data_IF_913752535279
#
_entry.id   IF_913752535279
#
_cell.length_a   1.000
_cell.length_b   1.000
_cell.length_c   1.000
_cell.angle_alpha   90.00
_cell.angle_beta   90.00
_cell.angle_gamma   90.00
#
_symmetry.space_group_name_H-M   'P 1'
#
loop_
_entity.id
_entity.type
_entity.pdbx_description
1 polymer ?
#
# COMPACT_ATOMS: atom_id res chain seq x y z
N UNK A 1 -20.07 -5.79 -4.94
CA UNK A 1 -20.54 -7.16 -5.40
C UNK A 1 -21.99 -7.18 -4.77
N UNK A 2 -22.56 -8.22 -5.85
CA UNK A 2 -23.93 -8.64 -5.50
C UNK A 2 -24.07 -9.41 -4.12
N UNK A 3 -22.89 -10.21 -3.22
CA UNK A 3 -23.04 -11.04 -2.12
C UNK A 3 -21.56 -11.36 -1.51
N UNK A 4 -21.50 -11.74 -0.43
CA UNK A 4 -20.37 -12.07 0.32
C UNK A 4 -20.12 -13.64 -0.90
N UNK A 5 -20.45 -14.13 -1.58
CA UNK A 5 -20.59 -15.09 -2.36
C UNK A 5 -18.63 -15.43 -2.97
N UNK A 6 -17.87 -16.15 -3.11
CA UNK A 6 -16.61 -16.15 -3.54
C UNK A 6 -17.10 -15.92 -5.10
N UNK A 7 -18.01 -15.88 -6.01
CA UNK A 7 -18.28 -15.77 -7.51
C UNK A 7 -18.10 -14.06 -7.57
N UNK A 8 -19.32 -13.42 -6.33
CA UNK A 8 -19.93 -12.27 -6.51
C UNK A 8 -18.18 -11.24 -6.65
N UNK A 9 -17.47 -11.42 -5.17
CA UNK A 9 -16.75 -10.77 -4.91
C UNK A 9 -15.74 -10.93 -6.07
N UNK A 10 -15.09 -12.35 -6.84
CA UNK A 10 -13.80 -12.53 -7.71
C UNK A 10 -14.85 -11.86 -9.04
N UNK A 11 -16.08 -11.79 -9.42
CA UNK A 11 -16.60 -10.62 -10.38
C UNK A 11 -16.20 -9.06 -10.20
N UNK A 12 -16.30 -8.64 -9.22
CA UNK A 12 -16.05 -7.27 -9.01
C UNK A 12 -14.19 -7.13 -9.09
N UNK A 13 -13.45 -8.30 -8.65
CA UNK A 13 -12.24 -7.95 -9.11
C UNK A 13 -11.61 -7.71 -10.56
N UNK A 14 -11.97 -8.69 -11.02
CA UNK A 14 -11.86 -8.84 -12.34
C UNK A 14 -12.67 -7.97 -13.40
N UNK A 15 -14.03 -7.12 -13.08
CA UNK A 15 -14.52 -5.74 -13.41
C UNK A 15 -13.41 -4.84 -13.18
N UNK A 16 -12.48 -4.67 -12.51
CA UNK A 16 -11.75 -3.50 -11.66
C UNK A 16 -10.34 -3.77 -12.73
N UNK A 17 -9.81 -4.75 -12.95
CA UNK A 17 -8.48 -5.27 -13.83
C UNK A 17 -8.78 -4.82 -15.05
N UNK A 18 -9.84 -5.26 -15.90
CA UNK A 18 -10.57 -5.24 -17.12
C UNK A 18 -10.52 -3.55 -17.03
N UNK A 19 -10.91 -2.53 -16.04
CA UNK A 19 -10.66 -1.08 -17.05
C UNK A 19 -9.25 -0.83 -16.15
N UNK A 20 -8.50 -1.73 -16.23
CA UNK A 20 -7.00 -1.05 -15.89
C UNK A 20 -6.43 -0.64 -17.10
N UNK A 21 -5.90 0.36 -17.53
CA UNK A 21 -4.82 0.70 -18.50
C UNK A 21 -4.04 -0.09 -18.65
N UNK A 22 -3.07 -0.71 -19.71
CA UNK A 22 -1.73 -1.40 -20.12
C UNK A 22 -0.90 -0.10 -20.03
N UNK A 23 0.06 -1.14 -18.90
CA UNK A 23 1.34 -0.03 -18.58
C UNK A 23 2.23 0.27 -19.57
N UNK A 24 2.32 1.14 -19.97
CA UNK A 24 4.01 1.22 -20.50
C UNK A 24 5.15 1.90 -19.78
N UNK A 25 6.53 1.43 -20.35
CA UNK A 25 7.31 2.11 -19.65
C UNK A 25 7.62 3.20 -19.20
N UNK A 26 7.11 4.08 -19.89
CA UNK A 26 6.66 5.56 -19.69
C UNK A 26 6.11 5.59 -18.35
N UNK A 27 5.36 4.89 -17.93
CA UNK A 27 4.31 4.84 -16.98
C UNK A 27 5.13 4.63 -15.41
N UNK A 28 6.26 3.88 -15.42
CA UNK A 28 7.08 3.21 -14.81
C UNK A 28 8.09 3.73 -14.44
N UNK A 29 8.47 3.93 -13.09
CA UNK A 29 10.16 4.14 -12.66
C UNK A 29 10.39 3.31 -12.38
N UNK A 30 12.12 2.17 -12.99
CA UNK A 30 12.57 1.04 -12.48
C UNK A 30 13.93 1.82 -11.90
N UNK A 31 14.40 0.98 -10.81
CA UNK A 31 15.46 0.94 -10.04
C UNK A 31 16.15 0.00 -9.96
N UNK A 32 17.23 -0.01 -9.58
CA UNK A 32 18.48 -1.19 -9.23
C UNK A 32 19.37 -0.91 -8.22
N UNK A 33 19.27 -1.41 -6.95
CA UNK A 33 19.84 -1.06 -5.67
C UNK A 33 21.31 -1.34 -5.79
N UNK A 34 22.07 -0.36 -5.24
CA UNK A 34 23.67 -0.15 -5.44
C UNK A 34 23.98 -0.34 -3.82
N UNK A 35 25.82 -0.71 -3.33
CA UNK A 35 26.02 -0.66 -2.16
C UNK A 35 26.40 1.09 -1.65
N UNK A 36 25.75 0.60 -0.58
CA UNK A 36 25.37 1.78 0.32
C UNK A 36 27.14 2.01 1.02
N UNK A 37 27.76 2.75 0.58
CA UNK A 37 29.37 2.90 1.40
C UNK A 37 29.09 3.18 2.61
N UNK A 38 28.69 3.80 3.46
CA UNK A 38 28.18 4.37 4.57
C UNK A 38 27.57 3.52 5.65
N UNK A 39 26.69 2.39 4.67
CA UNK A 39 26.00 0.76 5.30
C UNK A 39 27.19 0.45 6.00
N UNK A 40 26.36 -0.78 6.65
CA UNK A 40 27.11 -1.98 7.31
C UNK A 40 26.59 -3.14 7.08
N UNK A 41 27.01 -4.21 7.15
CA UNK A 41 26.64 -5.89 6.56
C UNK A 41 26.20 -6.03 5.37
N UNK A 42 25.53 -6.65 4.85
CA UNK A 42 25.05 -6.47 3.47
C UNK A 42 24.12 -5.28 3.04
N UNK A 43 24.01 -4.14 3.48
CA UNK A 43 24.13 -2.70 2.69
C UNK A 43 25.29 -2.52 1.96
N UNK A 44 26.25 -2.97 2.78
CA UNK A 44 27.68 -3.29 1.59
C UNK A 44 28.03 -3.56 0.03
N UNK A 45 26.85 -4.09 -0.15
CA UNK A 45 26.78 -4.87 -1.25
C UNK A 45 25.40 -4.96 -1.84
N UNK A 46 26.21 -4.21 -3.08
CA UNK A 46 24.90 -3.78 -3.99
C UNK A 46 24.27 -5.30 -5.03
N UNK A 47 23.56 -5.23 -5.88
CA UNK A 47 22.74 -6.14 -6.56
C UNK A 47 23.45 -6.93 -7.62
N UNK A 48 24.43 -5.82 -8.03
CA UNK A 48 25.66 -6.91 -9.06
C UNK A 48 26.70 -7.55 -8.52
N UNK A 49 26.65 -6.95 -7.17
CA UNK A 49 28.02 -7.62 -6.53
C UNK A 49 27.49 -9.30 -5.60
N UNK A 50 25.98 -9.72 -5.79
CA UNK A 50 25.68 -10.61 -5.42
C UNK A 50 26.36 -11.86 -6.58
N UNK A 51 27.29 -13.01 -6.17
CA UNK A 51 28.02 -13.70 -7.39
C UNK A 51 26.79 -14.69 -8.03
N UNK A 52 25.74 -14.47 -7.49
CA UNK A 52 24.60 -15.46 -8.26
C UNK A 52 23.89 -14.74 -9.48
N UNK A 53 24.44 -13.55 -9.00
CA UNK A 53 23.35 -12.28 -10.23
C UNK A 53 24.66 -12.35 -11.37
N UNK A 54 23.54 -12.66 -12.86
CA UNK A 54 24.35 -11.98 -13.87
C UNK A 54 25.32 -11.00 -13.97
N UNK A 55 26.33 -10.73 -14.62
CA UNK A 55 27.19 -9.44 -15.30
C UNK A 55 26.73 -8.53 -16.21
N UNK A 56 26.50 -7.50 -15.63
CA UNK A 56 25.52 -6.66 -16.23
C UNK A 56 23.83 -6.87 -16.43
N UNK A 57 23.39 -7.35 -15.67
CA UNK A 57 21.85 -7.60 -15.11
C UNK A 57 21.19 -6.13 -14.85
N UNK A 58 20.41 -6.35 -15.99
CA UNK A 58 19.51 -5.12 -16.09
C UNK A 58 18.08 -5.44 -15.28
N UNK A 59 18.15 -6.28 -14.32
CA UNK A 59 17.08 -6.50 -13.52
C UNK A 59 16.37 -5.46 -12.55
N UNK A 60 15.28 -4.84 -12.16
CA UNK A 60 14.79 -3.97 -11.50
C UNK A 60 14.57 -4.88 -10.07
N UNK A 61 15.24 -4.21 -9.23
CA UNK A 61 14.81 -4.38 -7.85
C UNK A 61 13.64 -3.81 -7.08
N UNK A 62 13.58 -2.56 -7.42
CA UNK A 62 12.35 -1.43 -7.60
C UNK A 62 11.89 -1.09 -8.40
N UNK A 63 10.63 -0.35 -8.38
CA UNK A 63 9.52 -0.29 -9.24
C UNK A 63 8.83 0.65 -9.06
N UNK A 64 8.13 1.76 -9.13
CA UNK A 64 6.75 2.61 -8.76
C UNK A 64 6.34 2.53 -10.18
N UNK A 65 4.91 2.23 -10.39
CA UNK A 65 4.14 2.48 -11.33
C UNK A 65 2.40 3.23 -11.04
N UNK A 66 2.59 3.92 -11.86
CA UNK A 66 0.66 4.68 -11.72
C UNK A 66 -0.13 4.06 -12.72
N UNK A 67 -0.92 3.59 -12.04
CA UNK A 67 -2.48 2.73 -12.55
C UNK A 67 -3.26 3.49 -12.74
N UNK A 68 -4.28 3.26 -14.02
CA UNK A 68 -5.59 4.06 -14.15
C UNK A 68 -6.33 3.71 -14.22
N UNK A 69 -7.50 3.43 -13.35
CA UNK A 69 -8.80 2.60 -13.96
C UNK A 69 -10.19 3.26 -14.36
N UNK A 70 -10.06 2.62 -15.95
CA UNK A 70 -11.18 3.69 -16.81
C UNK A 70 -12.62 3.54 -16.46
N UNK A 71 -12.96 3.73 -14.73
CA UNK A 71 -14.68 3.61 -14.62
C UNK A 71 -15.12 5.02 -13.79
N UNK A 72 -16.12 5.20 -13.93
CA UNK A 72 -17.04 6.15 -13.30
C UNK A 72 -16.58 6.43 -11.76
N UNK A 73 -16.03 5.58 -11.03
CA UNK A 73 -16.14 5.92 -9.46
C UNK A 73 -14.11 6.15 -9.63
N UNK A 74 -13.51 5.86 -10.37
CA UNK A 74 -12.16 6.15 -10.51
C UNK A 74 -11.70 7.14 -11.23
N UNK A 75 -12.19 7.36 -12.49
CA UNK A 75 -11.90 8.43 -13.53
C UNK A 75 -11.09 9.58 -12.75
N UNK A 76 -9.51 10.11 -13.54
CA UNK A 76 -9.19 10.93 -13.25
C UNK A 76 -8.37 10.46 -11.92
N UNK A 77 -8.48 9.29 -11.03
CA UNK A 77 -7.66 8.93 -9.64
C UNK A 77 -6.68 8.21 -10.65
N UNK A 78 -5.04 8.42 -9.96
CA UNK A 78 -3.71 7.71 -10.16
C UNK A 78 -3.81 6.62 -9.16
N UNK A 79 -3.87 5.57 -9.28
CA UNK A 79 -3.31 4.34 -8.29
C UNK A 79 -1.62 3.69 -8.33
N UNK A 80 -1.13 4.67 -7.66
CA UNK A 80 0.32 4.41 -7.23
C UNK A 80 0.79 3.20 -6.73
N UNK A 81 1.28 2.45 -7.25
CA UNK A 81 1.77 0.99 -6.91
C UNK A 81 3.44 1.41 -6.90
N UNK A 82 4.37 1.13 -5.36
CA UNK A 82 5.85 1.14 -5.10
C UNK A 82 5.76 -0.50 -4.46
N UNK A 83 6.97 -0.90 -5.20
CA UNK A 83 7.56 -2.25 -4.42
C UNK A 83 9.01 -2.17 -4.56
N UNK A 84 10.12 -2.46 -3.66
CA UNK A 84 11.45 -2.81 -3.91
C UNK A 84 12.05 -3.72 -3.03
N UNK A 85 12.90 -3.85 -2.74
CA UNK A 85 14.29 -4.54 -1.88
C UNK A 85 15.20 -3.17 -1.66
N UNK A 86 16.13 -3.59 -1.00
CA UNK A 86 16.82 -2.85 0.00
C UNK A 86 16.72 -1.43 0.17
N UNK A 87 15.26 -1.08 0.68
CA UNK A 87 14.67 -0.36 0.98
C UNK A 87 14.87 0.11 2.42
N UNK A 88 14.51 1.24 3.04
CA UNK A 88 14.31 2.32 4.57
C UNK A 88 14.02 1.23 5.58
N UNK A 89 12.50 0.58 5.19
CA UNK A 89 11.66 -0.16 6.25
C UNK A 89 11.13 -1.58 5.33
N UNK A 90 11.46 -2.45 6.31
CA UNK A 90 9.96 -3.52 5.72
C UNK A 90 8.67 -2.99 6.10
N UNK A 91 7.58 -2.27 5.07
CA UNK A 91 6.22 -2.12 4.69
C UNK A 91 6.11 -2.61 3.85
N UNK A 92 4.45 -3.02 3.85
CA UNK A 92 3.24 -3.33 3.47
C UNK A 92 2.04 -1.95 4.04
N UNK A 93 1.53 -1.62 2.58
CA UNK A 93 0.88 -0.77 3.18
C UNK A 93 -0.20 0.16 1.84
N UNK A 94 -1.58 0.14 2.52
CA UNK A 94 -2.45 0.34 1.39
C UNK A 94 -2.68 2.33 1.91
N UNK A 95 -2.59 3.29 1.15
CA UNK A 95 -2.65 4.45 1.45
C UNK A 95 -3.52 5.17 0.81
N UNK A 96 -4.61 6.16 1.55
CA UNK A 96 -5.85 6.87 0.52
C UNK A 96 -5.32 8.52 1.17
N UNK A 97 -5.21 8.91 0.17
CA UNK A 97 -4.83 10.54 0.45
C UNK A 97 -6.49 11.19 -0.43
N UNK A 98 -7.00 12.24 0.84
CA UNK A 98 -8.32 12.52 0.02
C UNK A 98 -7.76 14.03 -0.44
N UNK A 99 -8.96 14.17 -1.61
CA UNK A 99 -8.85 16.06 -1.67
C UNK A 99 -8.77 16.84 -0.83
N UNK A 100 -8.38 18.00 -1.29
CA UNK A 100 -8.27 19.34 -0.45
C UNK A 100 -9.16 19.82 0.14
N UNK A 101 -9.97 20.04 1.11
CA UNK A 101 -11.44 20.75 1.51
C UNK A 101 -11.27 22.34 0.23
N UNK A 102 -12.90 21.99 0.10
CA UNK A 102 -13.05 22.85 -0.76
C UNK A 102 -13.51 24.26 -0.37
N UNK A 103 -13.21 25.61 -0.32
CA UNK A 103 -13.26 26.85 0.29
C UNK A 103 -12.32 26.89 1.09
N UNK A 104 -11.17 26.50 1.14
CA UNK A 104 -10.50 26.79 2.29
C UNK A 104 -10.68 28.41 3.37
N UNK A 105 -10.77 28.28 4.52
CA UNK A 105 -11.16 29.24 5.32
C UNK A 105 -10.00 29.62 6.03
N UNK A 106 -8.21 28.72 6.22
CA UNK A 106 -7.71 28.55 7.10
C UNK A 106 -6.12 28.86 5.98
N UNK A 107 -6.02 29.17 5.65
CA UNK A 107 -4.72 29.87 4.70
C UNK A 107 -4.09 29.15 4.02
N UNK A 108 -4.95 28.23 3.64
CA UNK A 108 -3.79 27.12 3.00
C UNK A 108 -3.54 26.14 4.33
N UNK A 109 -3.53 26.45 5.53
CA UNK A 109 -3.32 25.48 6.28
C UNK A 109 -3.22 23.97 6.63
N UNK A 110 -4.78 23.60 5.84
CA UNK A 110 -5.28 22.32 6.42
C UNK A 110 -4.53 21.23 5.23
N UNK A 111 -3.98 20.16 5.28
CA UNK A 111 -3.75 19.43 4.76
C UNK A 111 -4.53 17.78 4.94
N UNK A 112 -4.29 17.67 3.63
CA UNK A 112 -5.08 16.24 2.96
C UNK A 112 -5.19 15.26 3.83
N UNK A 113 -6.55 14.80 4.42
CA UNK A 113 -6.77 13.98 4.77
C UNK A 113 -6.23 12.67 4.17
N UNK A 114 -5.74 11.47 5.16
CA UNK A 114 -5.30 10.18 4.89
C UNK A 114 -6.10 8.98 5.21
N UNK A 115 -6.45 7.87 5.08
CA UNK A 115 -6.52 6.73 5.48
C UNK A 115 -5.58 5.75 5.26
N UNK A 116 -5.13 5.01 6.24
CA UNK A 116 -3.79 4.39 5.91
C UNK A 116 -4.24 3.00 6.47
N UNK A 117 -3.77 1.51 5.69
CA UNK A 117 -4.23 0.73 6.45
C UNK A 117 -2.68 -0.24 6.39
N UNK A 118 -2.21 -0.59 7.68
CA UNK A 118 -1.05 -0.97 7.50
C UNK A 118 -0.80 -2.58 7.58
N UNK A 119 -0.62 -3.88 6.22
CA UNK A 119 -0.85 -4.39 6.52
C UNK A 119 0.45 -5.57 7.37
N UNK A 120 1.30 -4.67 7.24
CA UNK A 120 2.67 -5.58 8.03
C UNK A 120 4.07 -4.85 7.85
N UNK A 121 5.26 -4.56 9.01
CA UNK A 121 4.90 -4.99 10.02
C UNK A 121 3.62 -3.95 11.36
N UNK A 122 3.43 -4.60 12.00
CA UNK A 122 2.53 -4.15 13.07
C UNK A 122 1.03 -3.16 12.49
N UNK A 123 0.42 -4.46 12.47
CA UNK A 123 -0.86 -4.01 11.71
C UNK A 123 -1.40 -2.67 12.06
N UNK A 124 -1.66 -1.99 11.41
CA UNK A 124 -2.66 -0.72 11.86
C UNK A 124 -3.46 -0.35 11.14
N UNK A 125 -4.41 0.26 11.47
CA UNK A 125 -5.28 1.25 10.71
C UNK A 125 -5.45 2.82 11.27
N UNK A 126 -5.13 3.67 10.56
CA UNK A 126 -5.32 5.17 10.96
C UNK A 126 -5.57 5.89 9.95
N UNK A 127 -6.39 7.21 10.55
CA UNK A 127 -6.91 8.06 9.88
C UNK A 127 -6.10 9.51 10.47
N UNK A 128 -5.37 9.42 9.21
CA UNK A 128 -5.27 11.55 9.40
C UNK A 128 -6.00 11.99 8.88
N UNK A 129 -6.03 13.41 10.08
CA UNK A 129 -7.23 14.37 9.63
C UNK A 129 -6.27 15.53 10.52
N UNK A 130 -7.45 16.78 9.87
CA UNK A 130 -6.99 18.13 10.62
C UNK A 130 -7.98 18.38 11.68
N UNK A 131 -7.48 18.63 13.31
CA UNK A 131 -8.03 19.33 14.51
C UNK A 131 -7.44 20.73 14.84
N UNK A 132 -8.45 21.26 15.62
CA UNK A 132 -7.86 22.73 16.30
C UNK A 132 -6.70 22.16 17.05
N UNK A 133 -5.43 23.17 17.41
CA UNK A 133 -4.39 22.90 17.92
C UNK A 133 -5.22 22.51 19.60
N UNK A 134 -5.23 21.96 20.33
CA UNK A 134 -5.29 21.85 21.96
C UNK A 134 -5.14 23.36 22.52
N UNK A 135 -5.98 24.14 22.93
CA UNK A 135 -5.66 25.27 23.50
C UNK A 135 -6.35 26.65 23.49
N UNK A 136 -5.86 27.67 23.40
CA UNK A 136 -6.32 28.88 23.48
C UNK A 136 -6.37 29.99 21.86
N UNK A 137 -5.56 29.12 20.57
CA UNK A 137 -5.01 29.44 19.74
C UNK A 137 -6.01 28.45 19.03
N UNK A 138 -6.81 29.35 17.71
CA UNK A 138 -7.13 29.10 16.25
C UNK A 138 -6.81 28.33 15.48
N UNK A 139 -5.61 27.91 15.92
CA UNK A 139 -4.73 27.13 14.78
C UNK A 139 -5.01 25.55 14.56
N UNK A 140 -4.82 25.05 12.99
CA UNK A 140 -4.80 23.70 13.03
C UNK A 140 -3.56 22.88 12.80
N UNK A 141 -3.53 21.49 13.54
CA UNK A 141 -2.65 20.61 13.57
C UNK A 141 -3.13 19.36 13.00
N UNK A 142 -2.37 18.64 12.31
CA UNK A 142 -2.10 17.37 11.94
C UNK A 142 -2.35 16.49 12.99
N UNK A 143 -3.70 15.75 13.08
CA UNK A 143 -3.33 14.58 14.09
C UNK A 143 -3.88 12.72 13.48
N UNK A 144 -4.00 11.85 14.41
CA UNK A 144 -4.46 10.52 13.92
C UNK A 144 -5.62 10.05 14.49
N UNK A 145 -6.35 9.48 13.97
CA UNK A 145 -7.29 8.43 14.68
C UNK A 145 -6.76 7.00 14.50
N UNK A 146 -6.18 6.17 15.58
CA UNK A 146 -5.47 4.94 15.47
C UNK A 146 -6.00 3.84 15.74
N UNK A 147 -5.63 3.10 15.41
CA UNK A 147 -6.46 1.53 15.93
C UNK A 147 -5.10 0.24 15.71
N UNK A 148 -4.17 0.57 16.32
CA UNK A 148 -3.29 -0.75 16.48
C UNK A 148 -3.64 -1.47 16.46
N UNK A 149 -3.30 -2.99 16.09
CA UNK A 149 -3.64 -4.33 16.30
C UNK A 149 -3.05 -4.80 17.61
N UNK A 150 -1.66 -4.45 18.07
CA UNK A 150 -0.93 -5.06 18.90
C UNK A 150 -1.52 -4.66 20.28
N UNK A 151 -2.24 -3.27 20.37
CA UNK A 151 -2.61 -2.40 21.50
C UNK A 151 -3.85 -2.67 21.61
N UNK A 152 -5.15 -2.95 20.84
CA UNK A 152 -6.14 -2.84 21.17
C UNK A 152 -6.55 -4.47 21.38
N UNK A 153 -5.83 -5.53 20.68
CA UNK A 153 -5.84 -6.99 20.45
C UNK A 153 -5.40 -7.83 21.42
N UNK A 154 -4.59 -7.36 22.30
CA UNK A 154 -3.43 -8.14 23.13
C UNK A 154 -3.57 -9.34 23.37
N UNK A 155 -4.51 -9.74 23.29
CA UNK A 155 -4.47 -11.12 23.66
C UNK A 155 -5.04 -12.21 22.34
N UNK A 156 -4.94 -11.48 21.07
CA UNK A 156 -5.31 -12.39 19.91
C UNK A 156 -4.15 -12.52 18.95
N UNK A 157 -4.12 -13.83 18.85
CA UNK A 157 -3.32 -14.36 17.75
C UNK A 157 -3.71 -14.05 16.34
N UNK A 158 -3.35 -13.45 15.64
CA UNK A 158 -3.54 -13.45 13.86
C UNK A 158 -2.80 -14.89 13.61
N UNK A 159 -3.11 -15.84 12.79
CA UNK A 159 -3.29 -16.69 12.34
C UNK A 159 -2.60 -16.13 10.91
N UNK A 160 -1.52 -17.02 10.69
CA UNK A 160 -0.39 -16.96 9.33
C UNK A 160 -1.23 -17.12 8.06
N UNK A 161 -0.69 -16.84 7.18
CA UNK A 161 -1.82 -16.55 5.60
C UNK A 161 -1.76 -17.63 5.21
N UNK A 162 -1.09 -18.89 5.50
CA UNK A 162 -1.22 -19.92 5.19
C UNK A 162 -2.15 -21.09 5.84
N UNK A 163 -2.68 -20.54 7.22
CA UNK A 163 -3.23 -21.28 8.09
C UNK A 163 -4.71 -20.65 7.81
N UNK A 164 -4.17 -19.52 7.23
CA UNK A 164 -6.03 -19.17 6.99
C UNK A 164 -6.66 -19.67 5.41
N UNK A 165 -5.43 -19.67 4.91
CA UNK A 165 -5.82 -20.42 2.99
C UNK A 165 -5.81 -21.60 3.11
N UNK A 166 -5.35 -22.42 3.82
CA UNK A 166 -5.25 -23.94 4.03
C UNK A 166 -6.85 -24.40 4.64
N UNK A 167 -7.57 -23.74 5.08
CA UNK A 167 -8.51 -23.88 5.87
C UNK A 167 -9.65 -23.34 5.06
N UNK A 168 -9.16 -22.09 4.21
CA UNK A 168 -10.32 -21.78 2.86
C UNK A 168 -10.22 -23.08 2.30
N UNK A 169 -9.57 -23.79 2.14
CA UNK A 169 -9.71 -24.94 1.13
C UNK A 169 -10.57 -26.04 1.69
N UNK A 170 -10.47 -26.15 3.23
CA UNK A 170 -11.36 -26.99 3.52
C UNK A 170 -12.65 -27.18 3.44
N UNK A 171 -12.71 -25.53 3.88
CA UNK A 171 -13.99 -24.92 4.16
C UNK A 171 -14.63 -24.48 2.44
N UNK A 172 -13.84 -24.93 1.17
CA UNK A 172 -14.67 -24.49 -0.43
C UNK A 172 -14.56 -22.99 -0.42
N UNK A 173 -13.54 -22.09 0.05
CA UNK A 173 -14.12 -21.22 0.62
C UNK A 173 -13.15 -20.84 -0.21
N UNK A 174 -13.42 -19.86 -2.35
CA UNK A 174 -12.76 -19.52 -3.05
C UNK A 174 -12.24 -18.10 -2.82
N UNK A 175 -12.86 -17.55 -1.64
CA UNK A 175 -12.46 -15.57 -2.06
C UNK A 175 -11.30 -15.34 -2.12
N UNK A 176 -10.46 -16.10 -1.05
CA UNK A 176 -9.28 -15.29 -1.06
C UNK A 176 -7.67 -15.72 -2.46
N UNK A 177 -8.23 -16.73 -3.12
CA UNK A 177 -7.83 -17.41 -4.26
C UNK A 177 -8.06 -16.82 -5.63
N UNK A 178 -6.76 -16.57 -6.85
CA UNK A 178 -6.84 -16.31 -7.94
C UNK A 178 -7.69 -17.05 -8.78
N UNK A 179 -8.45 -16.35 -9.77
CA UNK A 179 -9.28 -17.09 -10.99
C UNK A 179 -8.99 -17.14 -12.12
N UNK A 180 -9.00 -17.93 -12.85
CA UNK A 180 -8.67 -18.09 -14.92
C UNK A 180 -10.02 -17.07 -14.85
#
# INVERSE_FOLDING_TARGET
PASVHPVDIRNEKVKVLKCVNTLHLSDVVLGQYVADPNGEGEALTGYLDDPTVPEGSITPTYAAAVLRINNERWDGVPFILKCGKALNERKAEVRIQFEDVPGDIFDGKPKRNELVIRVQPGEALYCKLMVKTPGLAFDMEETELDLTYMHRYENVQLPDAYERLILDVFCGSQMHFVRS
#
